data_IF_077933446578
#
_entry.id   IF_077933446578
#
_cell.length_a   1.000
_cell.length_b   1.000
_cell.length_c   1.000
_cell.angle_alpha   90.00
_cell.angle_beta   90.00
_cell.angle_gamma   90.00
#
_symmetry.space_group_name_H-M   'P 1'
#
loop_
_entity.id
_entity.type
_entity.pdbx_description
1 polymer ?
#
# COMPACT_ATOMS: atom_id res chain seq x y z
N UNK A 1 -18.64 37.34 -14.01
CA UNK A 1 -19.37 36.23 -13.05
C UNK A 1 -17.48 35.13 -12.63
N UNK A 2 -17.55 35.28 -11.76
CA UNK A 2 -16.30 34.63 -10.91
C UNK A 2 -16.75 33.41 -10.34
N UNK A 3 -15.66 32.38 -11.44
CA UNK A 3 -15.53 30.98 -11.53
C UNK A 3 -14.55 31.02 -10.29
N UNK A 4 -14.61 30.39 -9.24
CA UNK A 4 -14.45 30.13 -7.81
C UNK A 4 -12.83 28.77 -8.21
N UNK A 5 -11.60 29.28 -8.12
CA UNK A 5 -10.55 28.14 -8.13
C UNK A 5 -10.81 27.02 -7.50
N UNK A 6 -11.21 26.18 -7.76
CA UNK A 6 -11.09 25.24 -7.26
C UNK A 6 -9.67 24.68 -6.15
N UNK A 7 -10.11 25.27 -5.18
CA UNK A 7 -8.51 24.48 -3.94
C UNK A 7 -9.02 23.56 -4.28
N UNK A 8 -8.17 22.39 -5.15
CA UNK A 8 -7.82 21.18 -4.86
C UNK A 8 -6.92 21.29 -3.69
N UNK A 9 -6.99 20.73 -2.63
CA UNK A 9 -6.27 20.36 -1.21
C UNK A 9 -5.34 19.78 -1.97
N UNK A 10 -4.05 20.35 -2.06
CA UNK A 10 -2.68 19.61 -2.25
C UNK A 10 -2.79 18.89 -1.16
N UNK A 11 -3.54 17.88 -0.74
CA UNK A 11 -2.92 16.60 0.22
C UNK A 11 -1.59 16.52 0.11
N UNK A 12 -0.64 16.10 1.13
CA UNK A 12 0.52 16.38 0.76
C UNK A 12 0.84 14.42 0.51
N UNK A 13 0.56 14.48 -1.51
CA UNK A 13 0.84 13.10 -1.45
C UNK A 13 2.10 13.03 -1.16
N UNK A 14 2.71 12.07 -0.02
CA UNK A 14 3.88 11.13 0.16
C UNK A 14 4.15 10.56 -0.91
N UNK A 15 5.31 10.75 -1.86
CA UNK A 15 5.67 9.95 -2.88
C UNK A 15 5.93 8.86 -2.09
N UNK A 16 5.37 7.58 -2.63
CA UNK A 16 5.86 6.24 -1.98
C UNK A 16 7.35 5.83 -2.26
N UNK A 17 7.78 5.26 -1.31
CA UNK A 17 9.16 4.77 -1.42
C UNK A 17 9.58 3.50 -0.84
N UNK A 18 10.23 2.57 -1.34
CA UNK A 18 10.61 1.32 -0.58
C UNK A 18 10.62 1.38 1.01
N UNK A 19 10.57 0.27 1.83
CA UNK A 19 10.10 0.12 2.97
C UNK A 19 11.57 0.28 3.54
N UNK A 20 12.20 0.22 4.81
CA UNK A 20 13.23 -0.15 5.49
C UNK A 20 13.39 -1.56 5.19
N UNK A 21 14.81 -2.32 4.88
CA UNK A 21 14.97 -3.50 4.74
C UNK A 21 14.46 -4.35 5.63
N UNK A 22 13.77 -5.33 5.86
CA UNK A 22 12.90 -5.94 6.71
C UNK A 22 14.01 -7.38 7.36
N UNK A 23 14.46 -7.41 8.55
CA UNK A 23 14.89 -8.88 8.75
C UNK A 23 14.39 -9.33 9.93
N UNK A 24 14.74 -10.80 9.22
CA UNK A 24 13.78 -11.67 10.27
C UNK A 24 14.68 -12.05 11.53
N UNK A 25 14.55 -12.13 12.74
CA UNK A 25 15.28 -12.18 13.65
C UNK A 25 16.03 -13.81 14.06
N UNK A 26 15.79 -15.02 13.49
CA UNK A 26 16.31 -15.99 12.78
C UNK A 26 16.74 -16.14 11.48
N UNK A 27 17.82 -16.45 11.04
CA UNK A 27 18.33 -17.07 9.86
C UNK A 27 17.09 -17.94 9.01
N UNK A 28 16.18 -17.15 7.99
CA UNK A 28 15.65 -18.20 7.15
C UNK A 28 16.18 -18.80 5.97
N UNK A 29 15.87 -19.43 4.95
CA UNK A 29 16.26 -19.64 3.98
C UNK A 29 14.76 -18.76 2.81
N UNK A 30 15.90 -18.46 1.62
CA UNK A 30 14.82 -17.83 0.76
C UNK A 30 13.62 -18.58 0.25
N UNK A 31 13.16 -19.97 0.44
CA UNK A 31 11.97 -20.47 0.03
C UNK A 31 10.85 -20.31 1.17
N UNK A 32 11.76 -20.31 2.84
CA UNK A 32 11.04 -19.92 3.87
C UNK A 32 10.30 -18.87 3.86
N UNK A 33 11.23 -17.58 3.39
CA UNK A 33 10.67 -16.37 3.39
C UNK A 33 9.42 -15.78 2.21
N UNK A 34 9.50 -16.80 1.01
CA UNK A 34 8.77 -16.74 0.03
C UNK A 34 7.29 -16.91 0.80
N UNK A 35 7.54 -18.40 1.10
CA UNK A 35 6.22 -19.25 1.82
C UNK A 35 5.39 -17.79 3.09
N UNK A 36 6.66 -17.61 4.11
CA UNK A 36 5.67 -16.53 4.55
C UNK A 36 5.07 -15.51 3.99
N UNK A 37 5.50 -14.54 2.81
CA UNK A 37 5.02 -14.07 2.11
C UNK A 37 3.57 -14.77 1.35
N UNK A 38 3.37 -15.82 1.04
CA UNK A 38 1.93 -16.01 0.51
C UNK A 38 1.13 -16.25 1.72
N UNK A 39 1.99 -16.78 2.80
CA UNK A 39 0.66 -17.04 3.97
C UNK A 39 0.20 -15.69 4.68
N UNK A 40 1.34 -14.83 4.36
CA UNK A 40 0.65 -13.22 4.60
C UNK A 40 -0.48 -13.14 3.41
N UNK A 41 -0.37 -13.17 2.77
CA UNK A 41 -0.99 -12.64 1.45
C UNK A 41 -2.24 -13.45 1.05
N UNK A 42 -2.54 -14.54 1.74
CA UNK A 42 -3.64 -16.04 1.68
C UNK A 42 -4.41 -15.36 2.89
N UNK A 43 -3.65 -15.09 4.16
CA UNK A 43 -4.71 -14.91 4.93
C UNK A 43 -5.31 -13.40 5.19
N UNK A 44 -4.53 -12.40 4.66
CA UNK A 44 -4.74 -11.21 4.86
C UNK A 44 -5.67 -10.25 4.37
N UNK A 45 -7.26 -11.01 3.20
CA UNK A 45 -8.40 -10.76 3.50
C UNK A 45 -9.62 -11.02 4.44
N UNK A 46 -8.91 -11.80 5.11
CA UNK A 46 -9.52 -12.46 6.42
C UNK A 46 -9.37 -11.71 7.78
N UNK A 47 -8.31 -10.69 7.52
CA UNK A 47 -8.26 -9.60 8.86
C UNK A 47 -8.85 -8.36 8.43
N UNK A 48 -10.19 -8.14 7.66
CA UNK A 48 -11.01 -7.14 7.33
C UNK A 48 -10.35 -6.31 6.15
N UNK A 49 -11.42 -5.40 5.82
CA UNK A 49 -11.21 -4.25 4.57
C UNK A 49 -11.94 -5.32 3.33
N UNK A 50 -11.62 -4.60 1.95
CA UNK A 50 -12.35 -5.18 1.26
C UNK A 50 -11.32 -5.84 -0.27
N UNK A 51 -11.21 -6.77 -0.20
CA UNK A 51 -10.85 -7.74 -1.25
C UNK A 51 -9.48 -7.51 -2.52
N UNK A 52 -10.61 -6.21 -3.07
CA UNK A 52 -9.83 -5.41 -4.01
C UNK A 52 -8.94 -4.28 -3.08
N UNK A 53 -9.13 -4.48 -1.75
CA UNK A 53 -7.63 -2.79 -1.57
C UNK A 53 -6.61 -3.88 -1.57
N UNK A 54 -6.94 -5.24 -0.74
CA UNK A 54 -5.87 -5.78 -0.49
C UNK A 54 -5.20 -6.28 -1.66
N UNK A 55 -5.76 -6.53 -2.77
CA UNK A 55 -5.26 -7.03 -4.69
C UNK A 55 -3.97 -6.09 -5.08
N UNK A 56 -4.72 -4.54 -4.89
CA UNK A 56 -4.38 -3.14 -5.04
C UNK A 56 -3.05 -3.31 -4.11
N UNK A 57 -3.20 -3.52 -2.90
CA UNK A 57 -1.89 -3.24 -1.82
C UNK A 57 -0.95 -4.33 -2.58
N UNK A 58 -1.02 -5.59 -2.75
CA UNK A 58 -0.02 -6.43 -3.67
C UNK A 58 0.34 -6.04 -4.44
N UNK A 59 -0.22 -5.65 -5.72
CA UNK A 59 0.04 -5.00 -7.20
C UNK A 59 0.92 -4.01 -6.32
N UNK A 60 0.60 -2.73 -6.12
CA UNK A 60 1.41 -1.57 -5.44
C UNK A 60 2.86 -2.34 -5.02
N UNK A 61 2.84 -2.94 -3.81
CA UNK A 61 4.05 -3.73 -3.33
C UNK A 61 5.06 -4.10 -4.65
N UNK A 62 4.77 -4.84 -5.61
CA UNK A 62 5.30 -5.74 -6.35
C UNK A 62 6.08 -4.50 -7.23
N UNK A 63 5.07 -3.38 -7.92
CA UNK A 63 5.93 -2.56 -8.63
C UNK A 63 6.83 -1.63 -7.78
N UNK A 64 7.31 -0.79 -9.24
CA UNK A 64 8.18 -0.11 -9.04
C UNK A 64 7.62 1.32 -8.21
N UNK A 65 8.12 2.43 -7.59
CA UNK A 65 7.43 3.15 -6.78
C UNK A 65 6.74 4.36 -7.95
N UNK A 66 6.88 4.51 -8.76
CA UNK A 66 5.53 5.20 -9.69
C UNK A 66 4.29 4.95 -9.70
N UNK A 67 4.61 3.21 -10.07
CA UNK A 67 3.23 2.61 -10.82
C UNK A 67 2.94 2.19 -9.45
N UNK A 68 3.23 2.35 -8.65
CA UNK A 68 2.60 2.05 -7.11
C UNK A 68 2.11 3.21 -6.29
N UNK A 69 2.24 4.38 -6.85
CA UNK A 69 1.66 5.71 -6.53
C UNK A 69 0.48 5.22 -7.31
N UNK A 70 0.69 5.59 -8.74
CA UNK A 70 -1.08 5.07 -9.71
C UNK A 70 -1.63 4.37 -8.81
N UNK A 71 -1.43 2.91 -8.31
CA UNK A 71 -2.12 1.65 -8.40
C UNK A 71 -2.93 2.63 -6.68
N UNK A 72 -1.85 3.06 -6.23
CA UNK A 72 -2.65 3.37 -4.08
C UNK A 72 -3.77 4.60 -5.13
N UNK A 73 -3.75 5.59 -5.33
CA UNK A 73 -4.68 7.24 -5.95
C UNK A 73 -5.94 5.79 -6.60
N UNK A 74 -5.52 5.69 -7.74
CA UNK A 74 -6.89 5.03 -8.60
C UNK A 74 -7.63 4.22 -7.20
N UNK A 75 -6.95 2.58 -6.25
CA UNK A 75 -7.95 2.15 -5.78
C UNK A 75 -8.39 3.30 -4.00
N UNK A 76 -7.97 4.50 -4.39
CA UNK A 76 -8.23 5.51 -3.19
C UNK A 76 -8.04 5.08 -1.88
N UNK A 77 -7.00 4.70 -1.91
CA UNK A 77 -5.79 4.13 -0.58
C UNK A 77 -5.40 5.42 0.02
N UNK A 78 -5.33 5.76 1.22
CA UNK A 78 -4.81 6.55 1.81
C UNK A 78 -3.69 6.23 2.11
N UNK A 79 -2.68 6.85 2.14
CA UNK A 79 -1.26 6.51 2.66
C UNK A 79 -0.78 7.14 3.71
N UNK A 80 -0.39 6.63 4.67
CA UNK A 80 -0.42 7.51 6.14
C UNK A 80 1.39 7.46 6.27
N UNK A 81 2.14 6.58 6.05
CA UNK A 81 3.49 6.38 6.06
C UNK A 81 4.03 5.90 4.26
N UNK A 82 4.89 7.05 4.23
CA UNK A 82 5.56 6.90 2.64
C UNK A 82 5.98 5.57 2.14
N UNK A 83 5.90 4.59 2.72
CA UNK A 83 6.58 2.72 2.56
C UNK A 83 5.55 2.19 2.64
N UNK A 84 4.25 2.74 2.63
CA UNK A 84 3.07 1.48 2.37
C UNK A 84 2.92 0.72 3.86
N UNK A 85 3.56 1.12 5.00
CA UNK A 85 4.03 0.22 5.76
C UNK A 85 1.95 0.76 6.58
N UNK A 86 1.97 1.35 6.72
CA UNK A 86 0.71 2.01 7.12
C UNK A 86 -1.01 2.43 5.79
N UNK A 87 -2.00 2.07 5.27
CA UNK A 87 -2.68 2.23 4.25
C UNK A 87 -4.58 2.23 4.98
N UNK A 88 -5.01 3.22 4.38
CA UNK A 88 -6.32 3.42 4.60
C UNK A 88 -7.45 3.46 3.82
N UNK A 89 -8.37 2.51 3.41
CA UNK A 89 -9.33 2.65 2.60
C UNK A 89 -9.90 3.74 2.31
N UNK A 90 -10.89 4.17 1.37
CA UNK A 90 -11.81 5.64 1.58
C UNK A 90 -12.88 5.20 2.86
N UNK A 91 -13.15 4.29 3.98
CA UNK A 91 -13.56 3.99 5.00
C UNK A 91 -12.98 4.17 6.32
N UNK A 92 -11.57 4.52 6.32
CA UNK A 92 -10.89 4.07 7.32
C UNK A 92 -10.36 2.66 8.06
N UNK A 93 -10.38 2.16 7.33
CA UNK A 93 -10.17 0.76 7.59
C UNK A 93 -8.92 -0.38 7.09
#
# INVERSE_FOLDING_TARGET
>A
MGCAGSSQTKGNVKKITKPKPWKHPQPITKCQLVQLREEFWDTAPHHGGRIEIWDALRAAAEADPSLAQTIVNDARITVQNADLTICYDERGT
#
